data_IF_199028799025
#
_entry.id   IF_199028799025
#
_cell.length_a   1.000
_cell.length_b   1.000
_cell.length_c   1.000
_cell.angle_alpha   90.00
_cell.angle_beta   90.00
_cell.angle_gamma   90.00
#
_symmetry.space_group_name_H-M   'P 1'
#
loop_
_entity.id
_entity.type
_entity.pdbx_description
1 polymer ?
#
# COMPACT_ATOMS: atom_id res chain seq x y z
N UNK A 1 -40.17 -9.40 -1.21
CA UNK A 1 -39.60 -9.14 -1.55
C UNK A 1 -38.94 -9.20 -1.43
N UNK A 2 -38.40 -8.61 -1.51
CA UNK A 2 -37.81 -9.12 -1.17
C UNK A 2 -36.70 -7.98 -0.63
N UNK A 3 -36.20 -7.85 -0.25
CA UNK A 3 -35.77 -7.46 -0.28
C UNK A 3 -34.87 -7.37 0.05
N UNK A 4 -34.94 -7.15 0.35
CA UNK A 4 -34.05 -7.12 0.61
C UNK A 4 -32.92 -8.00 0.86
N UNK A 5 -33.15 -8.08 0.51
CA UNK A 5 -31.90 -8.39 0.54
C UNK A 5 -31.10 -8.18 0.23
N UNK A 6 -31.34 -7.74 -0.05
CA UNK A 6 -30.45 -7.61 -0.26
C UNK A 6 -29.72 -6.48 0.52
N UNK A 7 -29.86 -6.19 0.65
CA UNK A 7 -29.47 -5.70 1.37
C UNK A 7 -28.55 -5.65 2.23
N UNK A 8 -28.13 -6.01 2.19
CA UNK A 8 -27.21 -6.17 3.04
C UNK A 8 -26.12 -6.83 3.05
N UNK A 9 -26.21 -6.90 2.33
CA UNK A 9 -25.34 -7.28 2.02
C UNK A 9 -24.35 -5.96 2.20
N UNK A 10 -24.20 -5.86 1.96
CA UNK A 10 -23.78 -5.07 1.58
C UNK A 10 -23.33 -4.95 2.83
N UNK A 11 -23.77 -4.42 3.02
CA UNK A 11 -22.85 -4.21 3.84
C UNK A 11 -21.85 -4.42 4.35
N UNK A 12 -21.96 -5.20 4.31
CA UNK A 12 -21.11 -5.26 4.66
C UNK A 12 -19.83 -5.08 4.13
N UNK A 13 -19.69 -5.13 3.50
CA UNK A 13 -19.04 -5.68 2.81
C UNK A 13 -18.47 -4.24 2.63
N UNK A 14 -18.64 -3.89 3.01
CA UNK A 14 -17.52 -2.93 2.28
C UNK A 14 -17.03 -2.35 3.72
N UNK A 15 -16.85 -2.45 4.68
CA UNK A 15 -16.31 -1.94 5.46
C UNK A 15 -15.24 -2.08 5.76
N UNK A 16 -14.55 -1.43 5.19
CA UNK A 16 -12.90 -1.52 5.88
C UNK A 16 -12.46 -2.84 5.61
N UNK A 17 -12.43 -3.01 4.84
CA UNK A 17 -11.80 -4.21 4.98
C UNK A 17 -10.46 -3.61 3.83
N UNK A 18 -9.06 -3.83 4.63
CA UNK A 18 -7.82 -3.47 3.87
C UNK A 18 -7.68 -5.25 3.44
N UNK A 19 -6.45 -4.56 2.76
CA UNK A 19 -5.94 -5.56 1.72
C UNK A 19 -4.39 -5.59 2.07
N UNK A 20 -4.10 -6.84 1.80
CA UNK A 20 -2.27 -6.88 2.20
C UNK A 20 -1.49 -7.15 0.99
N UNK A 21 -0.31 -6.48 0.39
CA UNK A 21 0.49 -6.85 -0.44
C UNK A 21 1.91 -6.81 0.06
N UNK A 22 3.45 -7.82 -0.54
CA UNK A 22 4.27 -7.74 -0.24
C UNK A 22 5.30 -7.73 -1.70
N UNK A 23 5.99 -7.27 -1.73
CA UNK A 23 6.77 -7.30 -2.71
C UNK A 23 7.96 -6.51 -2.57
N UNK A 24 9.06 -6.46 -3.40
CA UNK A 24 10.17 -5.75 -3.61
C UNK A 24 10.08 -4.47 -3.84
N UNK A 25 10.59 -3.15 -3.82
CA UNK A 25 10.32 -1.65 -4.40
C UNK A 25 10.93 -1.95 -5.81
N UNK A 26 9.97 -1.55 -6.49
CA UNK A 26 10.16 -1.02 -8.04
C UNK A 26 11.19 0.33 -8.28
N UNK A 27 10.22 0.67 -7.99
CA UNK A 27 10.17 2.58 -7.82
C UNK A 27 9.50 3.08 -6.85
N UNK A 28 9.67 4.35 -6.18
CA UNK A 28 9.44 5.30 -5.68
C UNK A 28 9.21 6.52 -6.34
N UNK A 29 8.54 7.43 -6.36
CA UNK A 29 8.19 8.72 -6.55
C UNK A 29 7.88 9.79 -5.29
N UNK A 30 8.96 10.52 -5.51
CA UNK A 30 8.97 11.71 -4.51
C UNK A 30 7.91 12.29 -4.52
N UNK A 31 7.36 13.02 -3.25
CA UNK A 31 6.27 13.84 -2.86
C UNK A 31 6.97 15.35 -3.33
N UNK A 32 5.81 16.43 -2.58
CA UNK A 32 6.19 17.49 -2.68
C UNK A 32 6.83 17.97 -1.44
N UNK A 33 6.48 17.33 -0.48
CA UNK A 33 7.22 17.70 1.12
C UNK A 33 8.45 16.93 1.28
N UNK A 34 9.41 17.64 1.87
CA UNK A 34 10.17 16.69 2.32
C UNK A 34 10.28 15.41 3.01
N UNK A 35 11.23 14.38 2.64
CA UNK A 35 10.83 13.36 2.99
C UNK A 35 9.70 12.88 2.60
N UNK A 36 8.48 13.60 1.59
CA UNK A 36 7.31 12.23 1.52
C UNK A 36 7.72 11.46 0.29
N UNK A 37 6.95 10.62 0.13
CA UNK A 37 6.59 10.02 -0.88
C UNK A 37 5.31 10.24 -1.70
N UNK A 38 5.50 10.15 -3.05
CA UNK A 38 3.87 10.35 -3.43
C UNK A 38 3.43 8.85 -3.62
N UNK A 39 4.12 7.96 -4.22
CA UNK A 39 3.73 6.94 -4.27
C UNK A 39 4.87 5.23 -4.47
N UNK A 40 4.67 4.20 -4.21
CA UNK A 40 5.90 3.35 -4.03
C UNK A 40 5.05 2.51 -5.16
N UNK A 41 5.42 2.09 -6.07
CA UNK A 41 5.44 0.63 -6.97
C UNK A 41 6.36 -0.74 -6.56
N UNK A 42 5.90 -1.91 -5.94
CA UNK A 42 5.88 -2.98 -5.85
C UNK A 42 6.01 -3.94 -6.63
N UNK A 43 6.88 -5.18 -6.86
CA UNK A 43 6.68 -6.14 -7.41
C UNK A 43 5.99 -6.86 -6.76
N UNK A 44 4.61 -7.49 -7.09
CA UNK A 44 3.55 -8.09 -6.03
C UNK A 44 3.25 -9.60 -7.20
N UNK A 45 3.89 -10.66 -6.91
CA UNK A 45 3.77 -11.76 -7.70
C UNK A 45 3.92 -11.84 -8.90
N UNK A 46 4.87 -11.21 -9.70
CA UNK A 46 5.66 -10.38 -11.15
C UNK A 46 4.78 -9.63 -11.66
N UNK A 47 3.76 -9.03 -11.06
CA UNK A 47 2.67 -7.69 -11.31
C UNK A 47 3.29 -6.32 -10.39
N UNK A 48 3.56 -5.42 -11.43
CA UNK A 48 3.79 -4.14 -11.10
C UNK A 48 2.57 -3.66 -10.49
N UNK A 49 2.41 -3.16 -9.12
CA UNK A 49 1.75 -2.14 -8.09
C UNK A 49 1.79 -1.37 -7.69
N UNK A 50 1.25 -0.31 -8.15
CA UNK A 50 1.26 0.93 -7.69
C UNK A 50 0.32 1.34 -6.03
N UNK A 51 1.08 1.80 -5.26
CA UNK A 51 0.40 2.42 -4.06
C UNK A 51 0.81 3.76 -3.50
N UNK A 52 0.00 4.34 -3.30
CA UNK A 52 -0.09 6.04 -3.53
C UNK A 52 -0.37 6.16 -1.33
N UNK A 53 0.36 7.19 -1.56
CA UNK A 53 0.56 7.88 0.09
C UNK A 53 -0.69 8.63 0.33
N UNK A 54 -1.47 8.98 -0.40
CA UNK A 54 -2.91 9.82 -0.16
C UNK A 54 -2.10 11.06 0.79
N UNK A 55 -1.35 11.62 0.73
CA UNK A 55 -0.74 13.03 1.36
C UNK A 55 -0.44 12.76 2.91
N UNK A 56 0.21 11.32 3.21
CA UNK A 56 0.37 10.68 4.47
C UNK A 56 1.57 10.42 4.98
N UNK A 57 1.84 11.19 6.25
CA UNK A 57 3.44 10.50 6.18
C UNK A 57 3.59 9.59 7.26
N UNK A 58 4.60 8.65 6.48
CA UNK A 58 5.29 7.59 7.01
C UNK A 58 6.08 7.57 8.18
N UNK A 59 6.03 7.66 9.03
CA UNK A 59 7.42 8.00 10.37
C UNK A 59 8.59 7.41 9.79
N UNK A 60 8.87 5.78 9.62
CA UNK A 60 9.87 5.32 9.37
C UNK A 60 10.16 5.01 8.25
N UNK A 61 9.45 5.62 6.95
CA UNK A 61 9.51 5.33 5.30
C UNK A 61 9.00 6.62 4.56
N UNK A 62 10.01 7.69 5.07
CA UNK A 62 10.52 8.68 4.14
C UNK A 62 11.04 8.00 2.72
N UNK A 63 10.76 8.80 1.34
CA UNK A 63 11.47 8.67 0.48
C UNK A 63 12.83 8.41 0.34
N UNK A 64 13.91 8.64 1.08
CA UNK A 64 15.40 8.18 1.42
C UNK A 64 15.33 6.94 2.16
N UNK A 65 14.25 6.81 3.04
CA UNK A 65 14.29 5.75 3.89
C UNK A 65 13.96 4.17 2.83
N UNK A 66 12.49 4.67 2.01
CA UNK A 66 12.94 3.61 0.78
C UNK A 66 13.34 3.67 -0.01
N UNK A 67 14.27 4.12 -0.67
CA UNK A 67 15.16 4.40 -1.37
C UNK A 67 16.47 3.12 -0.60
N UNK A 68 16.84 3.15 0.49
CA UNK A 68 17.62 2.33 1.09
C UNK A 68 17.10 1.21 0.70
N UNK A 69 15.53 0.93 1.03
CA UNK A 69 14.86 -0.68 1.24
C UNK A 69 15.16 -1.49 -0.17
N UNK A 70 15.21 -0.09 -1.28
CA UNK A 70 14.99 -0.44 -2.36
C UNK A 70 16.76 -1.11 -2.75
N UNK A 71 17.50 -0.26 -2.63
CA UNK A 71 18.82 -0.56 -2.57
C UNK A 71 19.27 -2.06 -1.96
N UNK A 72 18.95 -2.22 -1.04
CA UNK A 72 18.82 -3.71 -0.25
C UNK A 72 18.14 -4.81 -1.00
N UNK A 73 17.14 -4.26 -1.32
CA UNK A 73 16.13 -5.46 -2.06
C UNK A 73 14.99 -5.76 -1.20
N UNK A 74 14.49 -5.12 0.07
CA UNK A 74 13.74 -5.39 0.87
C UNK A 74 12.53 -5.95 0.88
N UNK A 75 12.01 -6.60 1.05
CA UNK A 75 10.52 -7.06 0.77
C UNK A 75 9.66 -5.70 1.85
N UNK A 76 8.39 -5.51 1.34
CA UNK A 76 7.76 -4.53 1.78
C UNK A 76 6.41 -5.10 2.10
N UNK A 77 5.58 -5.00 3.22
CA UNK A 77 4.08 -5.70 3.13
C UNK A 77 3.34 -4.14 3.75
N UNK A 78 2.67 -3.86 2.76
CA UNK A 78 1.41 -2.66 2.58
C UNK A 78 0.28 -2.97 2.61
N UNK A 79 -0.47 -2.40 3.92
CA UNK A 79 -1.70 -2.96 4.20
C UNK A 79 -2.27 -1.66 3.40
N UNK A 80 -3.60 -2.16 2.68
CA UNK A 80 -3.68 -0.75 1.85
C UNK A 80 -5.51 -1.51 1.78
N UNK A 81 -6.03 -0.44 1.17
CA UNK A 81 -7.13 -0.38 1.00
C UNK A 81 -7.73 0.87 -0.72
N UNK A 82 -8.76 0.01 -1.36
CA UNK A 82 -8.66 0.54 -2.86
C UNK A 82 -9.96 1.50 -2.35
N UNK A 83 -9.28 2.49 -3.51
CA UNK A 83 -10.40 3.79 -3.09
C UNK A 83 -10.15 4.73 -4.80
N UNK A 84 -11.84 4.49 -5.36
CA UNK A 84 -11.33 5.08 -6.47
C UNK A 84 -10.69 5.26 -7.13
N UNK A 85 -10.29 3.56 -7.52
CA UNK A 85 -9.26 2.81 -8.05
C UNK A 85 -8.08 3.21 -8.23
N UNK A 86 -7.33 3.56 -6.83
CA UNK A 86 -6.16 3.76 -6.46
C UNK A 86 -6.38 2.90 -5.13
N UNK A 87 -4.75 2.20 -5.02
CA UNK A 87 -4.40 1.39 -3.81
C UNK A 87 -3.96 2.46 -2.81
N UNK A 88 -4.24 2.85 -1.41
CA UNK A 88 -4.23 3.73 -0.95
C UNK A 88 -3.40 3.55 0.41
N UNK A 89 -2.59 3.75 0.88
CA UNK A 89 -1.49 2.61 1.86
C UNK A 89 -2.60 2.98 3.23
N UNK A 90 -2.18 1.99 4.03
CA UNK A 90 -3.12 2.66 5.00
C UNK A 90 -1.72 1.96 5.82
N UNK A 91 -0.62 0.80 6.02
CA UNK A 91 0.44 0.95 6.75
C UNK A 91 1.64 0.35 6.06
N UNK A 92 2.36 1.05 6.04
CA UNK A 92 3.86 0.21 5.82
C UNK A 92 4.89 -0.84 6.49
N UNK A 93 5.20 -2.05 6.77
CA UNK A 93 6.37 -2.26 6.91
C UNK A 93 7.53 -3.25 6.24
N UNK A 94 8.63 -3.60 7.12
CA UNK A 94 8.99 -4.13 6.20
C UNK A 94 9.17 -5.78 6.41
N UNK A 95 8.81 -6.38 5.63
CA UNK A 95 8.94 -8.09 6.17
C UNK A 95 10.18 -8.77 5.74
N UNK A 96 10.82 -9.38 6.80
CA UNK A 96 11.98 -9.73 7.03
C UNK A 96 11.73 -11.25 6.40
N UNK A 97 12.49 -11.69 5.75
CA UNK A 97 12.41 -12.96 5.56
C UNK A 97 14.09 -13.70 5.60
N UNK A 98 14.28 -12.97 6.31
CA UNK A 98 15.83 -13.70 6.96
C UNK A 98 15.55 -14.68 7.95
N UNK A 99 15.92 -15.27 8.55
CA UNK A 99 16.04 -16.71 9.25
C UNK A 99 17.15 -17.04 10.13
#
# INVERSE_FOLDING_TARGET
>A
MKFFLIAFILLVSCSGSSLIAEGKILDIKKGDLLGDFEYIELNVNNEKIRFYSDNKVFDHYTYDHLISHQLNGDYLEINYEKKSQKNIILEIEKHDHSH
#
